data_IF_272720126527
#
_entry.id   IF_272720126527
#
_cell.length_a   1.000
_cell.length_b   1.000
_cell.length_c   1.000
_cell.angle_alpha   90.00
_cell.angle_beta   90.00
_cell.angle_gamma   90.00
#
_symmetry.space_group_name_H-M   'P 1'
#
loop_
_entity.id
_entity.type
_entity.pdbx_description
1 polymer ?
#
# COMPACT_ATOMS: atom_id res chain seq x y z
N UNK A 1 30.73 7.12 -0.42
CA UNK A 1 29.17 6.91 -0.72
C UNK A 1 28.63 5.95 -1.66
N UNK A 2 28.44 4.90 -0.87
CA UNK A 2 27.52 3.77 -2.74
C UNK A 2 26.44 4.30 -2.50
N UNK A 3 25.70 3.89 -3.63
CA UNK A 3 24.69 3.72 -4.22
C UNK A 3 23.80 3.69 -3.26
N UNK A 4 23.28 3.01 -2.28
CA UNK A 4 22.43 2.56 -1.59
C UNK A 4 22.61 4.02 -0.58
N UNK A 5 23.75 4.27 0.08
CA UNK A 5 24.05 5.34 1.03
C UNK A 5 23.23 6.81 0.49
N UNK A 6 23.30 7.18 -1.01
CA UNK A 6 22.53 7.93 -1.92
C UNK A 6 21.62 7.82 -2.09
N UNK A 7 20.72 6.95 -1.84
CA UNK A 7 19.11 6.15 -1.99
C UNK A 7 18.44 6.24 -0.64
N UNK A 8 19.19 6.37 0.49
CA UNK A 8 18.76 6.63 1.91
C UNK A 8 18.66 8.05 2.18
N UNK A 9 19.79 8.97 1.71
CA UNK A 9 19.68 10.24 1.63
C UNK A 9 19.00 10.87 1.04
N UNK A 10 18.61 10.60 0.17
CA UNK A 10 17.15 11.32 -0.96
C UNK A 10 15.64 10.87 -0.39
N UNK A 11 15.89 9.77 0.16
CA UNK A 11 14.30 8.98 1.14
C UNK A 11 14.01 9.99 2.23
N UNK A 12 15.27 9.75 3.11
CA UNK A 12 14.76 10.32 4.00
C UNK A 12 15.11 12.10 3.78
N UNK A 13 15.57 12.37 3.13
CA UNK A 13 15.17 14.35 2.45
C UNK A 13 13.79 14.26 2.05
N UNK A 14 13.25 13.18 1.26
CA UNK A 14 11.52 13.57 1.05
C UNK A 14 10.88 13.65 1.73
N UNK A 15 10.80 12.31 2.37
CA UNK A 15 10.02 12.02 3.47
C UNK A 15 9.84 12.72 4.88
N UNK A 16 10.78 13.45 5.16
CA UNK A 16 11.03 14.68 5.80
C UNK A 16 9.46 15.29 6.22
N UNK A 17 8.95 15.60 5.03
CA UNK A 17 7.38 16.31 5.40
C UNK A 17 6.25 15.42 5.54
N UNK A 18 6.26 13.94 5.24
CA UNK A 18 4.98 13.51 4.99
C UNK A 18 4.50 13.18 6.29
N UNK A 19 2.98 12.41 6.36
CA UNK A 19 2.50 12.62 7.57
C UNK A 19 1.75 11.57 7.48
N UNK A 20 0.99 11.29 8.84
CA UNK A 20 0.06 10.10 8.89
C UNK A 20 -1.19 10.41 7.93
N UNK A 21 -1.68 10.11 7.15
CA UNK A 21 -3.10 10.63 6.21
C UNK A 21 -2.51 11.32 5.47
N UNK A 22 -1.04 11.32 4.87
CA UNK A 22 -1.07 11.87 3.45
C UNK A 22 -1.42 10.95 2.40
N UNK A 23 -2.01 11.56 1.36
CA UNK A 23 -2.36 11.02 0.24
C UNK A 23 -1.77 11.02 -1.04
N UNK A 24 -0.95 10.19 -1.72
CA UNK A 24 -0.58 10.03 -3.63
C UNK A 24 -2.19 9.90 -4.05
N UNK A 25 -2.19 10.30 -5.01
CA UNK A 25 -3.10 10.03 -6.67
C UNK A 25 -2.44 9.66 -7.16
N UNK A 26 -1.52 8.71 -6.94
CA UNK A 26 -0.56 8.59 -8.92
C UNK A 26 -1.27 7.53 -9.62
N UNK A 27 -1.66 7.98 -10.58
CA UNK A 27 -2.93 7.07 -11.29
C UNK A 27 -1.71 5.75 -11.60
N UNK A 28 -0.73 5.62 -11.38
CA UNK A 28 0.23 4.25 -12.31
C UNK A 28 0.71 3.99 -11.54
N UNK A 29 0.52 3.65 -10.29
CA UNK A 29 0.87 2.93 -8.93
C UNK A 29 0.71 1.64 -9.10
N UNK A 30 1.86 0.37 -9.33
CA UNK A 30 1.14 -0.99 -9.27
C UNK A 30 1.46 -1.36 -7.08
N UNK A 31 0.39 -1.90 -7.27
CA UNK A 31 0.44 -2.64 -6.10
C UNK A 31 0.61 -3.71 -5.65
N UNK A 32 1.51 -4.41 -5.05
CA UNK A 32 1.89 -6.08 -4.38
C UNK A 32 1.83 -6.14 -3.51
N UNK A 33 0.78 -7.33 -3.50
CA UNK A 33 0.30 -7.63 -2.20
C UNK A 33 0.22 -9.32 -2.44
N UNK A 34 0.20 -10.43 -1.31
CA UNK A 34 0.18 -11.92 -1.25
C UNK A 34 -1.22 -12.11 -1.11
N UNK A 35 -2.29 -12.27 -1.59
CA UNK A 35 -3.13 -13.42 -1.82
C UNK A 35 -3.21 -14.33 -0.72
N UNK A 36 -4.42 -14.96 -0.03
CA UNK A 36 -4.10 -15.85 0.29
C UNK A 36 -5.24 -16.69 -0.38
N UNK A 37 -5.15 -17.99 -0.94
CA UNK A 37 -5.65 -19.17 -2.17
C UNK A 37 -6.94 -19.71 -1.40
N UNK A 38 -6.49 -20.41 -0.16
CA UNK A 38 -7.74 -20.91 0.51
C UNK A 38 -9.12 -19.42 0.64
N UNK A 39 -8.66 -18.19 0.80
CA UNK A 39 -9.57 -17.36 1.52
C UNK A 39 -9.19 -15.88 0.38
N UNK A 40 -9.79 -15.91 -0.94
CA UNK A 40 -9.60 -14.83 -1.28
C UNK A 40 -10.52 -13.94 -1.15
N UNK A 41 -9.85 -11.97 -0.93
CA UNK A 41 -10.80 -11.48 -0.26
C UNK A 41 -10.77 -10.25 -1.59
N UNK A 42 -9.72 -10.06 -2.24
CA UNK A 42 -10.01 -8.81 -3.01
C UNK A 42 -10.25 -9.42 -4.63
N UNK A 43 -10.79 -8.78 -5.03
CA UNK A 43 -11.70 -9.39 -6.63
C UNK A 43 -10.20 -9.68 -7.37
N UNK A 44 -9.06 -9.03 -6.95
CA UNK A 44 -8.26 -9.93 -8.23
C UNK A 44 -7.08 -10.86 -7.42
N UNK A 45 -7.75 -10.97 -6.11
CA UNK A 45 -7.19 -12.39 -5.38
C UNK A 45 -8.56 -13.74 -6.25
N UNK A 46 -9.84 -12.95 -6.40
CA UNK A 46 -10.63 -14.13 -7.14
C UNK A 46 -10.09 -14.80 -8.06
N UNK A 47 -10.28 -13.15 -9.31
CA UNK A 47 -10.09 -13.60 -10.33
C UNK A 47 -8.45 -14.27 -10.63
N UNK A 48 -7.64 -14.41 -9.70
CA UNK A 48 -6.18 -15.22 -9.74
C UNK A 48 -6.58 -16.68 -9.42
N UNK A 49 -7.22 -16.88 -9.29
CA UNK A 49 -7.61 -18.12 -8.79
C UNK A 49 -8.44 -18.66 -9.57
N UNK A 50 -9.46 -17.76 -10.56
CA UNK A 50 -10.05 -18.53 -11.74
C UNK A 50 -9.11 -18.88 -12.69
N UNK A 51 -8.00 -18.14 -12.43
CA UNK A 51 -7.38 -18.04 -14.21
C UNK A 51 -6.16 -18.68 -13.64
N UNK A 52 -5.25 -19.31 -12.65
CA UNK A 52 -4.59 -20.14 -12.16
C UNK A 52 -4.92 -21.23 -12.01
N UNK A 53 -6.24 -21.71 -11.68
CA UNK A 53 -6.85 -22.98 -11.17
C UNK A 53 -6.51 -23.34 -9.85
N UNK A 54 -6.56 -25.35 -9.82
CA UNK A 54 -5.76 -25.71 -8.70
C UNK A 54 -4.00 -25.95 -8.76
N UNK A 55 -3.37 -24.86 -9.70
CA UNK A 55 -2.10 -25.41 -10.65
C UNK A 55 -0.99 -24.47 -8.82
N UNK A 56 -1.88 -23.63 -8.38
CA UNK A 56 -0.85 -22.84 -7.09
C UNK A 56 -0.36 -24.18 -6.00
N UNK A 57 0.84 -24.18 -5.95
CA UNK A 57 1.36 -25.27 -5.00
C UNK A 57 1.62 -24.43 -3.49
N UNK A 58 1.40 -22.82 -3.71
CA UNK A 58 1.92 -22.11 -2.63
C UNK A 58 0.30 -21.88 -1.86
N UNK A 59 0.55 -21.90 -0.48
CA UNK A 59 -1.24 -21.13 0.23
C UNK A 59 -1.57 -19.33 -0.46
N UNK A 60 0.42 -18.93 -0.36
CA UNK A 60 0.00 -17.40 -1.31
C UNK A 60 0.08 -17.44 -2.61
N UNK A 61 -0.17 -16.31 -3.42
CA UNK A 61 0.05 -15.89 -4.41
C UNK A 61 0.38 -14.45 -4.29
N UNK A 62 1.24 -13.72 -4.98
CA UNK A 62 1.78 -12.40 -5.34
C UNK A 62 0.95 -12.07 -6.14
N UNK A 63 0.34 -10.57 -6.22
CA UNK A 63 -0.87 -9.91 -7.32
C UNK A 63 -0.79 -8.87 -7.03
N UNK A 64 0.16 -8.68 -8.34
CA UNK A 64 0.25 -6.60 -9.03
C UNK A 64 -0.87 -6.54 -9.18
N UNK A 65 -1.84 -4.66 -8.55
CA UNK A 65 -3.09 -4.47 -9.00
C UNK A 65 -2.86 -2.60 -9.48
N UNK A 66 -3.53 -2.18 -10.31
CA UNK A 66 -3.73 -0.96 -9.99
C UNK A 66 -4.12 -0.51 -9.42
N UNK A 67 -3.45 0.82 -8.69
CA UNK A 67 -4.60 1.48 -7.46
C UNK A 67 -4.70 3.19 -8.00
N UNK A 68 -5.78 3.79 -7.31
CA UNK A 68 -5.82 4.97 -7.58
C UNK A 68 -5.22 5.61 -7.09
N UNK A 69 -4.67 5.55 -5.91
CA UNK A 69 -3.57 5.80 -4.98
C UNK A 69 -3.24 5.24 -3.41
N UNK A 70 -2.33 5.80 -2.92
CA UNK A 70 -1.94 5.50 -1.36
C UNK A 70 -2.02 6.01 -0.58
N UNK A 71 -2.79 6.18 1.42
CA UNK A 71 -2.48 6.68 1.92
C UNK A 71 -1.41 6.21 2.64
N UNK A 72 -0.92 7.21 3.67
CA UNK A 72 0.51 6.68 4.74
C UNK A 72 -0.31 6.44 5.89
N UNK A 73 -0.57 5.05 6.21
CA UNK A 73 -1.35 4.62 7.40
C UNK A 73 -0.51 4.77 8.91
N UNK A 74 0.35 4.11 8.84
CA UNK A 74 0.92 4.80 10.75
C UNK A 74 2.48 5.27 9.72
N UNK A 75 2.65 6.38 11.02
CA UNK A 75 3.53 6.21 11.43
C UNK A 75 3.60 7.18 12.88
N UNK A 76 3.63 6.03 13.63
CA UNK A 76 4.23 6.80 15.20
C UNK A 76 4.69 7.72 15.26
N UNK A 77 5.00 8.55 15.97
CA UNK A 77 5.72 10.04 16.08
C UNK A 77 7.01 9.70 15.48
N UNK A 78 7.72 9.02 14.41
CA UNK A 78 8.87 8.12 14.25
C UNK A 78 9.13 8.57 12.41
N UNK A 79 8.11 9.16 12.00
CA UNK A 79 9.15 9.53 10.40
C UNK A 79 10.23 10.40 10.55
N UNK A 80 10.79 11.02 11.37
CA UNK A 80 11.75 11.81 11.74
C UNK A 80 12.88 10.48 12.41
N UNK A 81 12.94 9.42 11.77
CA UNK A 81 14.08 8.80 12.16
C UNK A 81 14.76 7.87 10.75
N UNK A 82 16.06 7.26 11.01
CA UNK A 82 16.79 7.18 10.15
C UNK A 82 16.51 5.72 9.32
N UNK A 83 16.30 6.33 7.72
CA UNK A 83 15.88 5.18 6.86
C UNK A 83 16.82 3.75 6.72
N UNK A 84 18.13 4.27 7.11
CA UNK A 84 19.31 3.17 7.56
C UNK A 84 18.58 2.02 8.59
N UNK A 85 17.85 2.47 9.49
CA UNK A 85 17.16 1.82 10.55
C UNK A 85 15.94 1.26 10.39
N UNK A 86 15.10 1.83 9.76
CA UNK A 86 13.48 1.43 9.30
C UNK A 86 13.20 1.80 7.94
N UNK A 87 13.98 1.06 7.24
CA UNK A 87 13.88 1.55 5.83
C UNK A 87 12.12 1.06 4.99
N UNK A 88 10.85 0.81 6.15
CA UNK A 88 9.73 1.02 5.38
C UNK A 88 8.65 1.71 5.82
N UNK A 89 7.81 1.83 5.25
CA UNK A 89 6.87 2.92 5.35
C UNK A 89 5.62 1.90 5.36
N UNK A 90 4.45 2.27 6.80
CA UNK A 90 3.29 1.13 6.48
C UNK A 90 1.78 2.26 5.55
N UNK A 91 2.08 1.44 4.16
CA UNK A 91 0.52 2.59 3.68
C UNK A 91 -0.80 1.52 3.21
N UNK A 92 -1.65 2.15 2.42
CA UNK A 92 -2.64 0.98 1.94
C UNK A 92 -3.45 2.03 1.08
N UNK A 93 -3.46 1.32 -0.16
CA UNK A 93 -4.24 1.63 -1.52
C UNK A 93 -5.57 2.13 -1.09
N UNK A 94 -5.56 3.55 -1.62
CA UNK A 94 -7.24 4.17 -1.68
C UNK A 94 -8.31 2.74 -2.46
N UNK A 95 -9.30 3.13 -1.50
CA UNK A 95 -10.52 2.39 -2.18
C UNK A 95 -11.23 3.55 -2.77
N UNK A 96 -12.25 3.62 -4.64
CA UNK A 96 -13.23 4.36 -4.32
C UNK A 96 -14.84 3.60 -3.48
N UNK A 97 -15.22 4.51 -3.21
CA UNK A 97 -16.21 4.16 -2.45
C UNK A 97 -17.27 5.26 -2.70
N UNK A 98 -19.22 5.08 -2.69
CA UNK A 98 -19.63 5.55 -2.99
C UNK A 98 -20.11 6.36 -2.40
N UNK A 99 -20.94 7.62 -2.97
CA UNK A 99 -21.37 8.84 -1.70
C UNK A 99 -22.39 8.48 -0.82
N UNK A 100 -23.18 7.26 -0.65
CA UNK A 100 -23.91 6.84 0.42
C UNK A 100 -23.01 6.80 1.60
N UNK A 101 -21.79 6.13 1.05
CA UNK A 101 -20.70 5.51 2.24
C UNK A 101 -20.32 6.44 2.74
N UNK A 102 -19.87 7.71 1.62
CA UNK A 102 -19.73 9.13 1.99
C UNK A 102 -19.94 9.50 3.01
N UNK A 103 -21.54 9.56 3.44
CA UNK A 103 -22.53 10.21 3.92
C UNK A 103 -22.06 9.31 5.08
N UNK A 104 -22.56 8.17 5.40
CA UNK A 104 -22.22 7.15 6.43
C UNK A 104 -20.87 7.30 7.49
N UNK A 105 -19.71 7.89 6.76
CA UNK A 105 -18.65 8.00 7.68
C UNK A 105 -18.37 9.32 7.74
N UNK A 106 -19.27 10.42 7.35
CA UNK A 106 -19.04 11.84 7.79
C UNK A 106 -19.13 11.67 9.12
N UNK A 107 -18.50 12.69 10.30
CA UNK A 107 -19.00 12.92 11.41
C UNK A 107 -19.72 13.83 11.42
N UNK A 108 -20.22 13.76 12.33
CA UNK A 108 -21.50 14.34 12.84
C UNK A 108 -21.38 15.72 13.15
N UNK A 109 -21.17 16.69 12.49
CA UNK A 109 -21.06 17.87 13.13
C UNK A 109 -21.90 19.02 13.23
#
# INVERSE_FOLDING_TARGET
>A
MNERDAWIEKIEKVTQEWRQGDVSRYAELEFLHLAKMSCPITASSEEAILENGSSIESDYLPIAERIDGIVVLTQTCDIVRSWQDRPYIEISPLVKVDDDFVEQVRPAY
#
